data_IF_563680113379
#
_entry.id   IF_563680113379
#
_cell.length_a   1.000
_cell.length_b   1.000
_cell.length_c   1.000
_cell.angle_alpha   90.00
_cell.angle_beta   90.00
_cell.angle_gamma   90.00
#
_symmetry.space_group_name_H-M   'P 1'
#
loop_
_entity.id
_entity.type
_entity.pdbx_description
1 polymer ?
#
# COMPACT_ATOMS: atom_id res chain seq x y z
N UNK A 1 -27.38 34.47 -54.96
CA UNK A 1 -28.36 33.30 -54.78
C UNK A 1 -27.04 32.01 -54.42
N UNK A 2 -26.84 31.73 -53.23
CA UNK A 2 -25.57 31.14 -53.03
C UNK A 2 -26.43 30.22 -51.84
N UNK A 3 -26.40 28.93 -52.11
CA UNK A 3 -27.08 27.94 -50.58
C UNK A 3 -25.71 27.51 -50.05
N UNK A 4 -25.79 27.96 -48.48
CA UNK A 4 -25.04 27.61 -47.51
C UNK A 4 -25.59 26.06 -47.07
N UNK A 5 -24.41 25.30 -47.62
CA UNK A 5 -24.77 23.77 -46.99
C UNK A 5 -24.53 23.69 -45.49
N UNK A 6 -25.35 23.69 -44.25
CA UNK A 6 -24.69 23.32 -42.87
C UNK A 6 -24.20 21.68 -43.30
N UNK A 7 -22.88 21.37 -42.40
CA UNK A 7 -22.68 20.53 -42.30
C UNK A 7 -22.63 20.35 -40.63
N UNK A 8 -23.95 19.53 -40.14
CA UNK A 8 -24.25 19.30 -39.05
C UNK A 8 -22.96 18.45 -38.59
N UNK A 9 -22.01 18.88 -37.81
CA UNK A 9 -20.75 18.12 -36.47
C UNK A 9 -21.52 16.79 -35.56
N UNK A 10 -21.79 16.11 -35.83
CA UNK A 10 -22.21 14.28 -35.43
C UNK A 10 -21.11 14.66 -34.17
N UNK A 11 -21.40 15.16 -33.32
CA UNK A 11 -20.25 14.55 -32.10
C UNK A 11 -20.36 13.45 -31.57
N UNK A 12 -19.97 12.23 -32.01
CA UNK A 12 -20.09 10.81 -31.36
C UNK A 12 -19.66 11.28 -30.28
N UNK A 13 -20.44 11.12 -29.27
CA UNK A 13 -20.06 10.90 -27.98
C UNK A 13 -19.64 8.98 -27.63
N UNK A 14 -18.39 9.04 -27.70
CA UNK A 14 -18.22 7.51 -27.76
C UNK A 14 -18.54 7.05 -26.34
N UNK A 15 -19.13 6.67 -26.15
CA UNK A 15 -19.90 5.80 -24.63
C UNK A 15 -18.89 4.59 -24.47
N UNK A 16 -18.02 4.96 -23.79
CA UNK A 16 -17.14 3.78 -23.09
C UNK A 16 -17.94 2.57 -23.04
N UNK A 17 -18.10 1.65 -23.92
CA UNK A 17 -18.60 0.27 -23.21
C UNK A 17 -17.89 -0.30 -22.03
N UNK A 18 -18.12 0.06 -20.89
CA UNK A 18 -17.13 -1.28 -19.78
C UNK A 18 -17.16 -2.20 -20.27
N UNK A 19 -15.90 -2.70 -20.55
CA UNK A 19 -15.42 -3.75 -21.31
C UNK A 19 -14.20 -4.80 -19.58
N UNK A 20 -14.78 -5.28 -18.81
CA UNK A 20 -13.55 -5.89 -17.81
C UNK A 20 -12.71 -6.38 -18.58
N UNK A 21 -12.51 -7.46 -19.48
CA UNK A 21 -11.46 -7.88 -20.43
C UNK A 21 -10.29 -6.94 -20.85
N UNK A 22 -10.91 -5.38 -21.33
CA UNK A 22 -9.78 -4.44 -21.96
C UNK A 22 -9.19 -4.24 -20.44
N UNK A 23 -10.16 -3.83 -19.55
CA UNK A 23 -9.21 -3.24 -18.21
C UNK A 23 -8.76 -4.50 -18.14
N UNK A 24 -8.57 -5.67 -17.47
CA UNK A 24 -7.58 -6.56 -17.22
C UNK A 24 -6.35 -6.97 -18.12
N UNK A 25 -6.66 -6.55 -19.65
CA UNK A 25 -5.54 -6.37 -20.34
C UNK A 25 -4.58 -5.27 -20.07
N UNK A 26 -5.29 -4.16 -19.69
CA UNK A 26 -4.22 -3.22 -19.37
C UNK A 26 -3.76 -2.82 -18.33
N UNK A 27 -4.56 -3.90 -17.02
CA UNK A 27 -3.72 -4.00 -15.76
C UNK A 27 -2.71 -4.89 -16.17
N UNK A 28 -2.71 -6.16 -16.96
CA UNK A 28 -1.72 -6.89 -16.98
C UNK A 28 -0.83 -6.55 -17.80
N UNK A 29 -1.07 -5.53 -18.73
CA UNK A 29 0.14 -4.66 -19.88
C UNK A 29 0.89 -3.73 -19.53
N UNK A 30 0.30 -3.16 -18.47
CA UNK A 30 1.05 -1.74 -18.06
C UNK A 30 1.13 -0.93 -18.79
N UNK A 31 1.95 0.65 -18.82
CA UNK A 31 1.91 1.57 -19.74
C UNK A 31 2.78 1.16 -20.85
N UNK A 32 2.18 1.98 -21.95
CA UNK A 32 2.29 1.30 -23.22
C UNK A 32 3.91 1.24 -23.91
N UNK A 33 4.53 1.99 -23.11
CA UNK A 33 5.70 2.60 -22.74
C UNK A 33 6.96 1.46 -22.28
N UNK A 34 6.86 0.54 -21.64
CA UNK A 34 7.26 -0.58 -21.05
C UNK A 34 7.07 -1.72 -22.07
N UNK A 35 8.41 -2.39 -21.89
CA UNK A 35 8.49 -3.68 -21.89
C UNK A 35 7.73 -4.70 -21.38
N UNK A 36 7.41 -5.70 -22.62
CA UNK A 36 5.83 -6.61 -21.55
C UNK A 36 6.57 -6.99 -20.44
N UNK A 37 7.94 -7.76 -20.22
CA UNK A 37 8.03 -8.26 -18.75
C UNK A 37 7.88 -7.59 -17.92
N UNK A 38 8.21 -6.10 -17.77
CA UNK A 38 8.00 -5.71 -16.73
C UNK A 38 6.58 -5.69 -15.77
N UNK A 39 5.85 -5.51 -16.06
CA UNK A 39 4.36 -5.53 -15.26
C UNK A 39 4.51 -7.23 -14.56
N UNK A 40 4.42 -8.28 -15.41
CA UNK A 40 4.82 -9.33 -14.98
C UNK A 40 5.83 -9.58 -13.73
N UNK A 41 6.72 -9.31 -14.29
CA UNK A 41 8.30 -9.03 -13.34
C UNK A 41 7.51 -8.03 -11.82
N UNK A 42 6.93 -7.12 -12.13
CA UNK A 42 6.51 -6.51 -10.53
C UNK A 42 5.04 -7.06 -10.12
N UNK A 43 4.34 -7.45 -10.61
CA UNK A 43 3.13 -8.82 -10.15
C UNK A 43 3.72 -10.35 -9.55
N UNK A 44 4.94 -10.71 -10.28
CA UNK A 44 5.50 -11.56 -9.83
C UNK A 44 6.43 -11.32 -8.17
N UNK A 45 7.05 -10.19 -8.35
CA UNK A 45 7.70 -9.19 -7.16
C UNK A 45 6.93 -9.02 -6.14
N UNK A 46 5.75 -8.56 -6.42
CA UNK A 46 4.72 -8.39 -5.09
C UNK A 46 3.86 -9.36 -4.75
N UNK A 47 3.43 -10.63 -5.55
CA UNK A 47 3.21 -11.75 -4.93
C UNK A 47 3.86 -12.60 -4.12
N UNK A 48 5.55 -12.95 -4.70
CA UNK A 48 6.42 -13.25 -3.66
C UNK A 48 6.43 -12.48 -2.61
N UNK A 49 6.42 -11.12 -2.89
CA UNK A 49 6.58 -10.68 -1.24
C UNK A 49 5.47 -10.87 -0.66
N UNK A 50 4.80 -10.81 -0.76
CA UNK A 50 3.01 -11.10 0.02
C UNK A 50 3.39 -12.71 0.64
N UNK A 51 3.44 -13.89 -0.27
CA UNK A 51 3.85 -15.42 0.50
C UNK A 51 4.76 -14.69 1.35
N UNK A 52 5.89 -14.20 0.75
CA UNK A 52 7.18 -14.20 2.49
C UNK A 52 6.41 -13.33 3.79
N UNK A 53 5.79 -12.58 3.75
CA UNK A 53 5.00 -11.43 4.12
C UNK A 53 4.05 -12.30 4.83
N UNK A 54 3.56 -13.19 4.31
CA UNK A 54 1.75 -13.66 4.76
C UNK A 54 1.81 -15.03 5.05
N UNK A 55 3.12 -15.77 4.33
CA UNK A 55 2.84 -17.40 4.89
C UNK A 55 3.31 -17.52 6.12
N UNK A 56 2.17 -18.47 7.19
CA UNK A 56 2.48 -18.90 8.45
C UNK A 56 2.58 -17.88 9.57
N UNK A 57 1.71 -16.48 9.08
CA UNK A 57 1.72 -15.46 10.23
C UNK A 57 1.27 -15.66 11.42
N UNK A 58 0.47 -16.53 11.52
CA UNK A 58 0.21 -17.03 12.61
C UNK A 58 0.94 -17.55 13.39
N UNK A 59 2.10 -18.16 13.04
CA UNK A 59 2.92 -18.78 13.99
C UNK A 59 3.51 -17.47 15.06
N UNK A 60 3.65 -16.53 14.59
CA UNK A 60 3.92 -15.20 15.62
C UNK A 60 3.22 -14.91 16.59
N UNK A 61 2.15 -15.85 16.84
CA UNK A 61 1.14 -15.49 17.67
C UNK A 61 0.64 -14.17 18.01
N UNK A 62 0.39 -13.51 18.77
CA UNK A 62 0.13 -11.50 19.24
C UNK A 62 1.20 -10.90 19.13
N UNK A 63 2.20 -11.37 18.38
CA UNK A 63 3.93 -10.97 18.23
C UNK A 63 4.27 -9.98 19.14
N UNK A 64 4.14 -8.60 19.66
CA UNK A 64 4.08 -7.87 20.39
C UNK A 64 3.12 -7.99 21.53
N UNK A 65 2.87 -8.36 22.28
CA UNK A 65 2.16 -8.05 23.41
C UNK A 65 1.40 -6.94 24.11
N UNK A 66 2.22 -5.91 23.57
CA UNK A 66 2.38 -4.30 24.24
C UNK A 66 1.37 -3.60 23.22
N UNK A 67 1.20 -3.84 22.18
CA UNK A 67 1.03 -3.17 20.87
C UNK A 67 -0.70 -4.00 20.62
N UNK A 68 -0.67 -5.28 20.91
CA UNK A 68 -1.50 -6.28 21.29
C UNK A 68 -2.71 -6.20 22.04
N UNK A 69 -2.50 -5.41 23.11
CA UNK A 69 -2.81 -5.16 24.41
C UNK A 69 -3.92 -3.71 24.25
N UNK A 70 -3.09 -3.14 23.33
CA UNK A 70 -3.75 -1.73 23.01
C UNK A 70 -4.49 -1.86 21.32
N UNK A 71 -4.17 -3.09 20.92
CA UNK A 71 -5.28 -3.12 19.92
C UNK A 71 -6.62 -3.81 20.40
N UNK A 72 -6.87 -4.85 21.35
CA UNK A 72 -7.55 -5.06 22.58
C UNK A 72 -8.46 -4.25 22.72
N UNK A 73 -7.84 -3.14 23.78
CA UNK A 73 -8.42 -2.18 24.49
C UNK A 73 -9.23 -1.07 22.98
N UNK A 74 -8.48 -0.76 21.81
CA UNK A 74 -9.07 0.10 20.99
C UNK A 74 -10.45 -0.88 20.01
N UNK A 75 -10.54 -1.73 20.22
CA UNK A 75 -11.70 -2.60 19.80
C UNK A 75 -13.32 -2.68 20.95
N UNK A 76 -12.57 -2.18 22.08
CA UNK A 76 -13.69 -1.65 22.81
C UNK A 76 -14.13 -0.30 23.44
N UNK A 77 -13.52 0.51 22.81
CA UNK A 77 -13.14 2.08 23.11
C UNK A 77 -12.97 2.76 21.96
N UNK A 78 -13.48 3.41 21.72
CA UNK A 78 -13.20 4.34 20.73
C UNK A 78 -12.21 5.43 20.67
N UNK A 79 -12.31 5.94 22.06
CA UNK A 79 -11.43 6.75 22.54
C UNK A 79 -10.17 6.19 22.79
N UNK A 80 -9.91 4.71 23.39
CA UNK A 80 -8.61 4.12 23.32
C UNK A 80 -7.77 3.57 21.85
N UNK A 81 -8.96 3.68 20.81
CA UNK A 81 -8.33 3.38 19.11
C UNK A 81 -8.34 4.95 18.75
N UNK A 82 -8.38 6.47 19.19
CA UNK A 82 -8.04 7.24 18.74
C UNK A 82 -6.40 7.97 19.27
N UNK A 83 -6.74 7.84 20.39
CA UNK A 83 -5.64 8.14 21.64
C UNK A 83 -4.34 6.92 21.37
N UNK A 84 -4.84 5.51 21.16
CA UNK A 84 -3.80 4.45 20.78
C UNK A 84 -3.69 4.03 22.72
N UNK A 85 -4.84 4.07 23.33
CA UNK A 85 -4.45 3.93 25.20
C UNK A 85 -4.04 2.33 25.03
N UNK A 86 -3.48 1.93 26.13
CA UNK A 86 -2.91 0.36 25.99
C UNK A 86 -4.07 -0.14 27.03
N UNK A 87 -5.31 0.53 27.20
CA UNK A 87 -6.28 0.03 28.33
C UNK A 87 -7.88 0.69 28.40
N UNK A 88 -8.90 0.00 28.02
CA UNK A 88 -10.16 0.51 27.74
C UNK A 88 -10.74 1.63 28.17
N UNK A 89 -10.00 1.70 29.62
CA UNK A 89 -10.20 2.95 30.59
C UNK A 89 -9.46 4.08 30.27
N UNK A 90 -8.54 3.98 29.64
CA UNK A 90 -7.45 5.38 29.11
C UNK A 90 -6.38 6.07 29.85
N UNK A 91 -5.92 4.71 31.14
CA UNK A 91 -5.00 5.89 31.93
C UNK A 91 -3.95 5.86 30.91
N UNK A 92 -3.62 4.93 30.16
CA UNK A 92 -1.88 4.80 29.55
C UNK A 92 -2.06 4.67 28.28
N UNK A 93 -1.43 5.42 27.56
CA UNK A 93 -1.27 5.51 25.62
C UNK A 93 0.45 4.25 25.59
N UNK A 94 0.12 4.11 24.65
CA UNK A 94 1.44 3.07 24.37
C UNK A 94 2.30 4.58 24.12
N UNK A 95 3.92 4.23 23.96
CA UNK A 95 4.90 5.24 23.75
C UNK A 95 5.10 5.47 22.23
N UNK A 96 4.37 5.25 21.08
CA UNK A 96 4.54 5.55 20.03
C UNK A 96 2.98 6.18 19.40
N UNK A 97 2.82 6.91 17.96
CA UNK A 97 1.95 7.48 17.69
C UNK A 97 1.00 6.69 17.36
N UNK A 98 -0.29 6.84 17.86
CA UNK A 98 -1.77 6.29 17.83
C UNK A 98 -1.46 5.67 16.32
N UNK A 99 -1.76 7.02 15.32
CA UNK A 99 -1.64 6.19 14.00
C UNK A 99 -1.21 4.67 13.47
N UNK A 100 -0.07 4.49 14.35
CA UNK A 100 0.21 3.31 13.65
C UNK A 100 -0.11 2.47 13.89
N UNK A 101 -1.01 2.24 15.45
CA UNK A 101 -1.85 1.14 15.37
C UNK A 101 -3.26 0.95 14.74
N UNK A 102 -3.74 2.29 14.51
CA UNK A 102 -4.84 2.45 13.58
C UNK A 102 -5.56 1.72 12.57
N UNK A 103 -4.67 0.95 11.31
CA UNK A 103 -4.83 0.11 10.97
C UNK A 103 -5.45 -1.54 11.05
N UNK A 104 -4.19 -1.84 12.77
CA UNK A 104 -4.32 -3.18 13.22
C UNK A 104 -5.94 -2.77 14.42
N UNK A 105 -6.17 -1.97 14.44
CA UNK A 105 -7.68 -1.51 15.44
C UNK A 105 -8.63 -2.10 14.34
N UNK A 106 -8.50 -1.23 13.85
CA UNK A 106 -9.56 -1.04 12.40
C UNK A 106 -9.41 -2.47 11.93
N UNK A 107 -8.97 -3.07 11.66
CA UNK A 107 -9.04 -4.79 11.41
C UNK A 107 -9.17 -5.62 12.42
N UNK A 108 -9.24 -5.67 13.47
CA UNK A 108 -9.41 -6.00 14.72
C UNK A 108 -10.97 -5.80 15.09
N UNK A 109 -11.53 -4.72 14.58
CA UNK A 109 -12.78 -4.14 15.22
C UNK A 109 -13.49 -4.82 14.17
N UNK A 110 -13.18 -5.59 13.13
CA UNK A 110 -13.92 -5.64 11.48
C UNK A 110 -13.97 -7.14 11.91
N UNK A 111 -12.76 -7.97 12.25
CA UNK A 111 -12.30 -9.50 12.01
C UNK A 111 -12.35 -10.07 13.26
N UNK A 112 -12.18 -8.79 14.64
CA UNK A 112 -12.23 -9.91 15.97
C UNK A 112 -10.50 -9.94 16.17
N UNK A 113 -9.68 -9.78 17.28
CA UNK A 113 -9.03 -10.10 18.08
C UNK A 113 -8.26 -11.12 18.05
N UNK A 114 -7.40 -11.13 16.72
CA UNK A 114 -6.05 -12.33 16.33
C UNK A 114 -5.16 -12.24 15.81
N UNK A 115 -4.38 -13.16 15.67
CA UNK A 115 -2.93 -12.87 15.00
C UNK A 115 -3.09 -12.42 13.58
N UNK A 116 -3.99 -13.05 12.94
CA UNK A 116 -4.29 -12.63 11.21
C UNK A 116 -4.98 -10.82 11.13
N UNK A 117 -5.43 -10.83 12.08
CA UNK A 117 -6.14 -9.47 11.97
C UNK A 117 -5.38 -8.17 12.65
N UNK A 118 -4.45 -8.41 13.30
CA UNK A 118 -3.29 -8.03 13.81
C UNK A 118 -1.84 -7.87 12.95
N UNK A 119 -1.96 -8.54 12.71
CA UNK A 119 -0.25 -8.88 12.23
C UNK A 119 -0.17 -8.37 10.32
N UNK A 120 -1.69 -9.17 9.53
CA UNK A 120 -1.90 -8.94 8.23
C UNK A 120 -1.93 -7.90 7.69
N UNK A 121 -2.71 -6.61 8.16
CA UNK A 121 -2.27 -5.23 7.81
C UNK A 121 -0.81 -4.70 7.66
N UNK A 122 -0.21 -5.04 8.42
CA UNK A 122 1.32 -4.80 8.72
C UNK A 122 2.27 -5.64 7.42
N UNK A 123 2.04 -6.89 7.07
CA UNK A 123 2.06 -7.30 6.14
C UNK A 123 1.72 -6.65 4.73
N UNK A 124 0.96 -6.25 4.77
CA UNK A 124 0.12 -5.54 3.82
C UNK A 124 0.86 -4.48 3.46
N UNK A 125 1.14 -3.46 4.60
CA UNK A 125 1.83 -2.00 4.35
C UNK A 125 3.60 -2.56 3.70
N UNK A 126 3.94 -3.41 4.36
CA UNK A 126 5.06 -4.07 3.56
C UNK A 126 4.96 -3.94 1.99
N UNK A 127 3.88 -4.84 1.98
CA UNK A 127 3.81 -5.42 0.32
C UNK A 127 3.80 -3.80 -0.46
N UNK A 128 3.15 -2.95 -0.06
CA UNK A 128 2.49 -1.49 -0.70
C UNK A 128 3.82 -0.72 -0.16
N UNK A 129 4.50 -1.19 0.60
CA UNK A 129 6.22 -0.46 0.68
C UNK A 129 6.94 -0.47 -0.22
N UNK A 130 7.11 -1.74 -0.65
CA UNK A 130 7.97 -2.58 -1.66
C UNK A 130 6.92 -1.71 -3.33
N UNK A 131 5.85 -1.74 -3.42
CA UNK A 131 5.37 -1.40 -4.90
C UNK A 131 5.14 0.09 -4.76
N UNK A 132 5.70 0.86 -3.73
CA UNK A 132 5.58 2.35 -3.99
C UNK A 132 7.00 2.90 -3.73
N UNK A 133 7.82 1.86 -3.27
CA UNK A 133 9.56 1.92 -3.87
C UNK A 133 9.80 1.80 -4.98
N UNK A 134 9.44 0.59 -5.74
CA UNK A 134 9.36 0.34 -7.16
C UNK A 134 8.69 1.85 -8.07
N UNK A 135 7.81 2.45 -7.88
CA UNK A 135 7.17 3.68 -8.60
C UNK A 135 8.35 4.66 -8.22
N UNK A 136 8.57 5.10 -7.39
CA UNK A 136 9.35 6.21 -6.59
C UNK A 136 10.78 5.81 -7.76
N UNK A 137 11.26 4.76 -7.34
CA UNK A 137 12.57 4.27 -8.29
C UNK A 137 12.82 4.87 -9.83
N UNK A 138 11.68 3.72 -10.17
CA UNK A 138 11.51 3.77 -11.29
C UNK A 138 11.23 5.29 -12.17
N UNK A 139 10.76 6.46 -11.99
CA UNK A 139 10.34 7.55 -11.90
C UNK A 139 11.27 8.62 -12.64
N UNK A 140 12.68 8.58 -11.51
CA UNK A 140 14.12 8.82 -11.97
C UNK A 140 14.94 8.07 -12.59
N UNK A 141 14.89 6.34 -12.89
CA UNK A 141 15.59 6.01 -13.08
C UNK A 141 15.00 5.00 -14.20
N UNK A 142 15.08 3.96 -14.08
CA UNK A 142 14.16 2.54 -15.48
C UNK A 142 13.64 2.01 -14.36
N UNK A 143 12.70 0.95 -15.41
CA UNK A 143 11.62 0.10 -14.88
C UNK A 143 12.74 -1.55 -13.73
N UNK A 144 13.80 -1.63 -14.52
CA UNK A 144 14.81 -2.76 -13.68
C UNK A 144 15.40 -1.92 -12.22
N UNK A 145 15.94 -0.51 -12.08
CA UNK A 145 16.38 0.19 -10.85
C UNK A 145 14.74 -0.04 -9.95
N UNK A 146 13.76 0.34 -10.51
CA UNK A 146 12.41 0.03 -9.41
C UNK A 146 12.68 -1.49 -8.91
N UNK A 147 12.32 -2.73 -9.95
CA UNK A 147 11.91 -3.49 -9.71
C UNK A 147 13.60 -4.40 -8.54
N UNK A 148 14.96 -3.86 -8.17
CA UNK A 148 16.14 -4.38 -8.10
C UNK A 148 15.95 -3.41 -6.57
N UNK A 149 15.39 -2.05 -6.33
CA UNK A 149 14.95 -1.21 -5.29
C UNK A 149 13.82 -2.18 -4.30
N UNK A 150 13.02 -2.61 -4.81
CA UNK A 150 11.54 -2.89 -4.53
C UNK A 150 12.02 -4.68 -4.05
N UNK A 151 12.83 -5.38 -4.68
CA UNK A 151 13.40 -7.07 -4.46
C UNK A 151 14.11 -6.48 -3.26
N UNK A 152 15.20 -5.94 -3.33
CA UNK A 152 16.01 -5.18 -2.03
C UNK A 152 15.42 -4.59 -0.47
N UNK A 153 14.00 -4.07 -0.81
CA UNK A 153 13.46 -3.73 0.22
C UNK A 153 12.91 -5.22 1.14
N UNK A 154 12.26 -6.06 0.13
CA UNK A 154 11.16 -7.40 0.28
C UNK A 154 12.40 -8.31 0.91
N UNK A 155 13.72 -8.43 0.78
CA UNK A 155 14.74 -9.40 0.95
C UNK A 155 15.24 -8.77 2.15
N UNK A 156 15.11 -7.32 2.86
CA UNK A 156 16.39 -6.96 3.68
C UNK A 156 15.72 -7.92 4.79
N UNK A 157 16.45 -8.21 5.49
CA UNK A 157 15.75 -9.04 7.09
C UNK A 157 15.41 -8.46 7.87
N UNK A 158 15.99 -7.33 8.02
CA UNK A 158 15.24 -6.89 9.11
C UNK A 158 13.57 -6.17 8.53
N UNK A 159 13.80 -6.00 7.22
CA UNK A 159 11.72 -4.97 6.79
C UNK A 159 11.31 -6.53 7.15
N UNK A 160 12.35 -7.27 6.01
CA UNK A 160 11.46 -8.28 6.07
C UNK A 160 10.09 -9.22 7.82
N UNK A 161 11.67 -8.77 8.83
CA UNK A 161 11.02 -9.63 10.31
C UNK A 161 9.85 -8.44 10.79
N UNK A 162 10.18 -7.17 10.70
CA UNK A 162 9.23 -6.12 10.67
C UNK A 162 7.93 -5.98 10.30
N UNK A 163 8.05 -6.23 9.48
CA UNK A 163 6.20 -6.24 7.89
C UNK A 163 5.51 -7.75 8.53
N UNK A 164 6.31 -8.72 9.48
CA UNK A 164 5.85 -9.49 10.00
C UNK A 164 5.41 -9.53 11.52
N UNK A 165 5.50 -8.10 11.90
CA UNK A 165 5.18 -8.13 13.49
C UNK A 165 4.35 -6.74 13.71
N UNK A 166 3.92 -6.61 14.58
CA UNK A 166 2.83 -5.60 15.24
C UNK A 166 4.12 -4.46 15.56
N UNK A 167 4.61 -3.87 15.06
CA UNK A 167 5.57 -2.84 15.15
C UNK A 167 5.17 -1.59 14.11
N UNK A 168 4.97 -0.23 14.52
CA UNK A 168 4.81 0.94 14.15
C UNK A 168 5.80 1.25 12.46
N UNK A 169 6.52 0.51 12.80
CA UNK A 169 7.42 0.75 11.60
C UNK A 169 7.45 0.13 10.39
N UNK A 170 6.33 -0.31 10.38
CA UNK A 170 5.28 -0.90 8.64
C UNK A 170 5.14 0.22 8.37
N UNK A 171 4.16 1.04 9.35
CA UNK A 171 3.52 2.22 8.79
C UNK A 171 4.44 3.44 8.32
N UNK A 172 5.19 3.75 9.62
CA UNK A 172 6.44 4.72 9.77
C UNK A 172 6.90 4.21 7.92
N UNK A 173 7.49 2.88 7.86
CA UNK A 173 8.14 2.85 6.67
C UNK A 173 7.47 3.44 5.20
N UNK A 174 6.34 2.81 5.15
CA UNK A 174 5.47 3.27 4.02
C UNK A 174 5.35 4.57 4.29
N UNK A 175 4.87 5.30 4.73
CA UNK A 175 4.96 6.88 4.80
C UNK A 175 5.61 7.50 4.28
N UNK A 176 6.71 7.03 4.45
CA UNK A 176 8.14 7.80 4.38
C UNK A 176 8.40 7.98 2.89
N UNK A 177 8.39 6.49 1.96
CA UNK A 177 8.53 6.35 1.00
C UNK A 177 7.51 6.98 0.17
N UNK A 178 6.12 7.16 0.81
CA UNK A 178 5.18 7.84 0.30
C UNK A 178 5.24 9.69 0.26
N UNK A 179 5.95 9.92 0.91
CA UNK A 179 6.87 10.96 1.38
C UNK A 179 7.74 11.58 -0.14
N UNK A 180 8.33 10.44 -0.17
CA UNK A 180 9.62 10.54 -1.57
C UNK A 180 8.73 10.30 -2.26
N UNK A 181 8.05 9.48 -2.53
CA UNK A 181 7.05 9.74 -4.15
C UNK A 181 6.48 11.04 -4.38
N UNK A 182 6.04 11.30 -3.19
CA UNK A 182 4.93 12.45 -3.44
C UNK A 182 5.89 14.40 -4.13
N UNK A 183 7.11 13.97 -3.38
CA UNK A 183 7.91 15.05 -3.40
C UNK A 183 8.95 14.45 -5.34
N UNK A 184 9.25 13.10 -5.43
CA UNK A 184 9.73 12.95 -6.85
C UNK A 184 8.27 13.80 -7.41
N UNK A 185 7.25 13.52 -7.99
CA UNK A 185 6.45 13.79 -8.41
C UNK A 185 6.01 15.52 -8.74
N UNK A 186 6.54 16.10 -7.45
CA UNK A 186 6.43 17.73 -7.35
C UNK A 186 7.66 18.11 -8.12
N UNK A 187 8.47 17.64 -8.19
CA UNK A 187 9.69 18.34 -9.17
C UNK A 187 9.83 17.80 -10.26
N UNK A 188 8.79 16.73 -10.95
CA UNK A 188 8.55 16.66 -12.21
C UNK A 188 7.78 17.68 -12.80
N UNK A 189 6.33 18.14 -11.83
CA UNK A 189 5.49 19.03 -12.39
C UNK A 189 6.29 20.66 -12.19
N UNK A 190 7.07 21.14 -11.58
CA UNK A 190 7.77 22.21 -11.79
C UNK A 190 8.57 22.65 -12.69
N UNK A 191 9.24 21.07 -13.62
CA UNK A 191 10.36 21.41 -14.01
C UNK A 191 9.73 21.27 -15.54
N UNK A 192 8.38 21.00 -15.78
CA UNK A 192 7.67 21.10 -17.29
C UNK A 192 7.18 22.32 -17.33
N UNK A 193 7.04 23.67 -16.04
CA UNK A 193 6.26 24.97 -16.27
C UNK A 193 7.67 25.63 -16.77
#
# INVERSE_FOLDING_TARGET
>A
MSAATGETLGRRVAGGVWDPRARLQSLLRGRTDDPVWVRPALLSLLGATALLYLVDLAASGYANAFYSAAVEAATRSWKAFFFGSFDSSNFITVDKPPASLWVMDLSARLFGVNSWSILAPQALEGVAAVALLYATVRRRFSALAGLLAGLALALTPVAALMFRFNNPDALLTLLLIAAAYALTRSLEGASSR
#
